data_IF_416117612356
#
_entry.id   IF_416117612356
#
_cell.length_a   1.000
_cell.length_b   1.000
_cell.length_c   1.000
_cell.angle_alpha   90.00
_cell.angle_beta   90.00
_cell.angle_gamma   90.00
#
_symmetry.space_group_name_H-M   'P 1'
#
loop_
_entity.id
_entity.type
_entity.pdbx_description
1 polymer ?
#
# COMPACT_ATOMS: atom_id res chain seq x y z
N UNK A 1 -41.75 14.84 28.65
CA UNK A 1 -41.55 13.97 28.14
C UNK A 1 -40.18 13.97 26.84
N UNK A 2 -38.85 14.55 27.17
CA UNK A 2 -38.33 14.44 25.59
C UNK A 2 -37.78 13.36 25.21
N UNK A 3 -37.86 12.61 23.97
CA UNK A 3 -37.23 11.72 23.32
C UNK A 3 -35.52 11.55 23.74
N UNK A 4 -34.86 10.78 23.95
CA UNK A 4 -33.44 10.72 23.78
C UNK A 4 -33.13 10.69 22.39
N UNK A 5 -32.14 11.49 21.91
CA UNK A 5 -31.21 11.18 20.74
C UNK A 5 -30.44 10.34 20.71
N UNK A 6 -30.66 9.48 19.27
CA UNK A 6 -29.89 8.45 18.77
C UNK A 6 -29.11 9.13 18.13
N UNK A 7 -27.67 8.93 18.60
CA UNK A 7 -26.37 8.95 18.05
C UNK A 7 -26.89 8.21 16.98
N UNK A 8 -26.06 8.19 15.68
CA UNK A 8 -25.58 7.01 14.93
C UNK A 8 -24.16 6.40 15.16
N UNK A 9 -24.32 5.01 15.16
CA UNK A 9 -22.82 4.94 15.25
C UNK A 9 -21.72 4.89 14.38
N UNK A 10 -20.35 5.07 14.71
CA UNK A 10 -19.51 5.86 14.15
C UNK A 10 -18.94 4.55 12.97
N UNK A 11 -19.25 4.36 11.51
CA UNK A 11 -18.66 3.74 10.93
C UNK A 11 -17.35 3.48 10.53
N UNK A 12 -16.90 1.80 10.62
CA UNK A 12 -15.34 1.42 10.98
C UNK A 12 -14.80 2.02 9.55
N UNK A 13 -14.01 3.13 10.11
CA UNK A 13 -12.94 3.45 8.92
C UNK A 13 -11.64 2.12 8.43
N UNK A 14 -12.03 1.17 7.93
CA UNK A 14 -10.90 0.50 7.25
C UNK A 14 -10.84 0.26 5.88
N UNK A 15 -10.13 -0.02 4.83
CA UNK A 15 -10.24 0.19 3.42
C UNK A 15 -11.21 0.96 2.44
N UNK A 16 -11.96 1.71 3.08
CA UNK A 16 -13.11 2.71 2.60
C UNK A 16 -12.45 4.11 1.96
N UNK A 17 -11.09 4.60 2.44
CA UNK A 17 -11.01 6.20 1.91
C UNK A 17 -9.97 6.56 0.90
N UNK A 18 -10.04 5.95 -0.27
CA UNK A 18 -9.20 6.29 -1.43
C UNK A 18 -9.77 5.59 -2.76
N UNK A 19 -10.78 4.70 -2.70
CA UNK A 19 -11.36 3.79 -3.40
C UNK A 19 -12.42 4.37 -4.23
N UNK A 20 -12.91 5.81 -3.90
CA UNK A 20 -13.23 6.99 -4.91
C UNK A 20 -12.24 8.40 -5.60
N UNK A 21 -12.67 8.61 -6.48
CA UNK A 21 -11.82 10.23 -6.81
C UNK A 21 -11.70 11.40 -5.99
N UNK A 22 -12.87 11.62 -5.10
CA UNK A 22 -12.84 12.47 -4.47
C UNK A 22 -12.43 12.32 -3.36
N UNK A 23 -12.25 10.40 -2.75
CA UNK A 23 -11.56 9.86 -1.36
C UNK A 23 -9.82 10.55 -1.64
N UNK A 24 -9.65 9.69 -3.07
CA UNK A 24 -7.95 9.75 -3.81
C UNK A 24 -7.52 11.39 -3.84
N UNK A 25 -8.61 12.10 -4.25
CA UNK A 25 -8.11 13.35 -4.63
C UNK A 25 -8.34 14.09 -3.12
N UNK A 26 -8.91 13.40 -2.34
CA UNK A 26 -8.27 14.47 -0.73
C UNK A 26 -7.14 13.29 -0.37
N UNK A 27 -6.88 12.75 -0.43
CA UNK A 27 -5.49 11.89 -0.15
C UNK A 27 -4.29 12.43 -0.53
N UNK A 28 -4.21 12.83 -2.20
CA UNK A 28 -3.43 13.47 -2.94
C UNK A 28 -2.79 14.52 -2.51
N UNK A 29 -3.85 15.44 -2.00
CA UNK A 29 -4.23 17.10 -1.61
C UNK A 29 -3.33 17.00 -0.15
N UNK A 30 -4.00 16.14 0.70
CA UNK A 30 -3.58 15.67 2.59
C UNK A 30 -2.28 16.68 2.59
N UNK A 31 -1.88 16.86 3.29
CA UNK A 31 -0.45 17.77 3.70
C UNK A 31 0.19 16.12 4.40
N UNK A 32 1.53 15.35 4.09
CA UNK A 32 1.98 14.18 4.25
C UNK A 32 2.32 14.83 6.46
N UNK A 33 1.90 13.58 7.02
CA UNK A 33 2.62 14.38 8.37
C UNK A 33 3.99 14.57 8.47
N UNK A 34 4.44 15.13 8.91
CA UNK A 34 5.70 15.80 9.12
C UNK A 34 6.65 15.72 10.60
N UNK A 35 7.69 15.14 10.73
CA UNK A 35 8.75 15.19 11.72
C UNK A 35 8.90 16.57 12.64
N UNK A 36 9.02 15.98 13.98
CA UNK A 36 9.52 17.18 14.51
C UNK A 36 10.36 17.69 13.75
N UNK A 37 10.67 19.44 13.51
CA UNK A 37 12.35 19.90 12.86
C UNK A 37 12.70 20.59 14.22
N UNK A 38 13.80 20.94 14.00
CA UNK A 38 14.56 21.50 15.70
C UNK A 38 13.75 22.93 15.23
N UNK A 39 13.58 23.55 16.74
CA UNK A 39 13.41 24.93 17.09
C UNK A 39 11.49 25.14 16.86
N UNK A 40 11.13 24.01 16.69
CA UNK A 40 9.76 24.00 16.90
C UNK A 40 9.11 23.61 18.23
N UNK A 41 8.23 24.57 18.92
CA UNK A 41 7.49 24.08 19.86
C UNK A 41 7.06 22.64 19.97
N UNK A 42 7.35 22.09 21.34
CA UNK A 42 7.11 20.62 21.54
C UNK A 42 5.37 20.26 21.01
N UNK A 43 5.29 19.25 20.63
CA UNK A 43 3.82 18.71 20.35
C UNK A 43 3.16 18.35 21.97
N UNK A 44 1.91 18.32 21.73
CA UNK A 44 1.80 18.09 22.99
C UNK A 44 1.50 16.36 22.76
N UNK A 45 1.13 15.32 23.93
CA UNK A 45 1.09 14.07 23.99
C UNK A 45 -0.05 13.76 23.32
N UNK A 46 -1.25 14.42 22.84
CA UNK A 46 -2.01 14.14 22.15
C UNK A 46 -2.24 13.90 20.43
N UNK A 47 -1.22 15.24 20.47
CA UNK A 47 -0.85 15.47 18.48
C UNK A 47 0.67 14.63 18.17
N UNK A 48 1.18 14.16 19.42
CA UNK A 48 2.31 13.09 19.03
C UNK A 48 1.55 11.99 18.61
N UNK A 49 0.42 11.17 19.66
CA UNK A 49 -0.36 10.26 19.65
C UNK A 49 -0.80 10.08 18.21
N UNK A 50 -1.61 10.91 17.83
CA UNK A 50 -2.19 11.66 16.14
C UNK A 50 -0.76 11.47 15.28
N UNK A 51 0.14 12.10 15.61
CA UNK A 51 1.57 11.86 14.70
C UNK A 51 1.76 10.41 14.20
N UNK A 52 2.12 9.86 15.04
CA UNK A 52 2.46 8.19 15.28
C UNK A 52 1.43 7.37 14.65
N UNK A 53 0.08 7.41 15.01
CA UNK A 53 -0.82 7.03 14.35
C UNK A 53 -1.12 6.92 12.94
N UNK A 54 -0.24 7.99 12.48
CA UNK A 54 -0.18 8.26 10.63
C UNK A 54 0.90 7.82 10.59
N UNK A 55 1.74 8.57 11.11
CA UNK A 55 3.25 8.07 10.67
C UNK A 55 3.64 8.61 8.83
N UNK A 56 5.23 8.94 8.90
CA UNK A 56 6.01 9.46 7.89
C UNK A 56 5.82 7.91 6.91
N UNK A 57 5.40 8.61 5.72
CA UNK A 57 5.74 7.17 4.55
C UNK A 57 7.10 7.84 4.15
N UNK A 58 8.13 6.67 4.50
CA UNK A 58 9.45 6.55 4.56
C UNK A 58 10.08 6.26 2.91
N UNK A 59 10.64 6.96 2.12
CA UNK A 59 11.04 6.25 0.73
C UNK A 59 11.50 5.15 0.72
N UNK A 60 11.28 3.92 -0.20
CA UNK A 60 11.80 2.97 -0.08
C UNK A 60 12.50 2.40 -1.97
N UNK A 61 13.05 1.97 -1.97
CA UNK A 61 13.59 1.25 -2.87
C UNK A 61 12.77 0.73 -3.76
N UNK A 62 11.68 -0.14 -3.62
CA UNK A 62 10.10 -0.03 -4.08
C UNK A 62 9.59 1.34 -4.78
N UNK A 63 9.06 2.11 -3.88
CA UNK A 63 8.28 3.11 -4.50
C UNK A 63 9.16 3.31 -5.26
N UNK A 64 10.56 4.05 -5.27
CA UNK A 64 11.37 4.62 -6.23
C UNK A 64 11.83 4.25 -7.13
N UNK A 65 11.53 2.55 -7.21
CA UNK A 65 11.46 1.79 -8.69
C UNK A 65 9.94 2.16 -9.57
N UNK A 66 9.37 2.00 -8.65
CA UNK A 66 7.57 1.91 -9.36
C UNK A 66 7.63 3.44 -9.72
N UNK A 67 7.93 4.49 -8.55
CA UNK A 67 8.00 5.73 -9.79
C UNK A 67 8.56 6.19 -10.86
N UNK A 68 9.69 5.71 -10.73
CA UNK A 68 10.38 5.92 -12.18
C UNK A 68 10.21 5.19 -13.67
N UNK A 69 9.67 3.55 -12.89
CA UNK A 69 8.94 2.85 -13.83
C UNK A 69 7.34 3.20 -14.29
N UNK A 70 6.71 3.71 -13.62
CA UNK A 70 5.74 3.99 -14.17
C UNK A 70 5.65 5.47 -14.97
N UNK A 71 6.47 6.59 -14.74
CA UNK A 71 6.96 7.64 -15.13
C UNK A 71 7.22 7.11 -16.70
N UNK A 72 8.09 6.22 -16.78
CA UNK A 72 8.78 5.80 -17.50
C UNK A 72 7.71 5.61 -19.09
N UNK A 73 6.55 4.65 -18.33
CA UNK A 73 5.96 4.13 -19.11
C UNK A 73 4.78 5.10 -19.78
N UNK A 74 4.31 6.11 -18.50
CA UNK A 74 3.72 7.10 -19.19
C UNK A 74 3.60 7.75 -20.16
N UNK A 75 5.17 7.85 -20.68
CA UNK A 75 5.75 8.92 -21.84
C UNK A 75 5.52 7.86 -22.73
N UNK A 76 6.28 6.57 -22.86
CA UNK A 76 6.38 5.31 -23.95
C UNK A 76 4.72 5.16 -24.61
N UNK A 77 4.11 5.22 -23.29
CA UNK A 77 2.61 4.96 -23.88
C UNK A 77 2.23 6.45 -24.27
N UNK A 78 2.15 7.52 -24.34
CA UNK A 78 1.50 8.78 -24.72
C UNK A 78 1.30 8.43 -26.46
N UNK A 79 1.87 8.15 -27.20
CA UNK A 79 1.98 8.59 -28.81
C UNK A 79 1.72 6.62 -28.80
N UNK A 80 1.50 5.63 -28.15
CA UNK A 80 1.45 4.62 -28.69
C UNK A 80 -0.23 4.07 -28.97
N UNK A 81 -0.46 4.38 -30.12
CA UNK A 81 -1.51 4.46 -30.60
C UNK A 81 -2.12 3.02 -31.26
N UNK A 82 -1.47 1.95 -31.58
CA UNK A 82 -1.55 0.43 -32.17
C UNK A 82 -1.59 -0.62 -31.12
N UNK A 83 -0.73 -0.59 -30.32
CA UNK A 83 -0.52 -1.61 -29.62
C UNK A 83 -0.76 -1.74 -27.92
N UNK A 84 -1.40 -2.09 -27.40
CA UNK A 84 -1.39 -2.30 -25.31
C UNK A 84 -0.40 -1.92 -24.95
N UNK A 85 -0.38 -0.42 -23.96
CA UNK A 85 0.46 -0.04 -23.38
C UNK A 85 1.39 -0.91 -22.74
N UNK A 86 2.28 -0.77 -22.12
CA UNK A 86 3.39 -1.40 -21.31
C UNK A 86 2.45 -1.25 -20.22
N UNK A 87 2.38 -2.48 -19.14
CA UNK A 87 2.00 -2.91 -17.90
C UNK A 87 2.99 -2.66 -16.66
N UNK A 88 2.75 -2.65 -15.32
CA UNK A 88 3.87 -2.98 -14.58
C UNK A 88 2.69 -4.56 -13.25
N UNK A 89 3.71 -4.45 -12.99
CA UNK A 89 3.40 -5.76 -11.67
C UNK A 89 4.11 -5.46 -10.63
N UNK A 90 3.40 -5.52 -9.50
CA UNK A 90 4.25 -5.46 -7.92
C UNK A 90 4.07 -6.42 -7.53
N UNK A 91 4.86 -7.26 -7.01
CA UNK A 91 4.52 -8.39 -6.72
C UNK A 91 4.89 -8.42 -5.42
N UNK A 92 4.87 -9.43 -4.19
CA UNK A 92 5.72 -9.25 -2.61
C UNK A 92 4.53 -10.13 -1.82
N UNK A 93 5.11 -10.63 -0.46
CA UNK A 93 4.24 -10.94 0.27
C UNK A 93 3.37 -9.80 0.81
N UNK A 94 2.22 -10.14 1.86
CA UNK A 94 1.65 -9.28 2.80
C UNK A 94 2.64 -8.90 3.66
N UNK A 95 2.31 -7.24 4.00
CA UNK A 95 3.07 -5.93 4.56
C UNK A 95 4.36 -5.60 4.17
N UNK A 96 4.49 -6.14 2.72
CA UNK A 96 5.85 -5.30 2.33
C UNK A 96 5.79 -3.77 1.78
N UNK A 97 4.49 -2.74 1.85
CA UNK A 97 4.32 -1.62 1.32
C UNK A 97 3.24 -1.82 -0.23
N UNK A 98 3.30 -2.06 -0.59
CA UNK A 98 2.93 -2.21 -2.05
C UNK A 98 1.61 -1.26 -1.79
N UNK A 99 0.73 -1.62 -1.18
CA UNK A 99 0.05 -1.01 -1.39
C UNK A 99 -0.14 0.87 -1.20
N UNK A 100 0.91 1.08 -0.15
CA UNK A 100 1.76 2.62 -0.13
C UNK A 100 2.40 2.81 -1.37
N UNK A 101 3.04 1.90 -1.88
CA UNK A 101 3.67 2.02 -2.87
C UNK A 101 2.84 2.61 -4.37
N UNK A 102 1.68 1.92 -4.24
CA UNK A 102 1.08 2.36 -5.51
C UNK A 102 0.41 3.84 -5.10
N UNK A 103 -0.41 4.09 -4.12
CA UNK A 103 -0.66 5.24 -3.33
C UNK A 103 0.15 6.02 -3.43
N UNK A 104 1.32 6.42 -2.91
CA UNK A 104 2.16 7.64 -3.18
C UNK A 104 2.45 7.84 -4.64
N UNK A 105 2.72 6.54 -5.68
CA UNK A 105 3.05 6.79 -7.18
C UNK A 105 2.01 7.45 -7.66
N UNK A 106 0.27 7.05 -7.48
CA UNK A 106 -0.85 7.57 -7.95
C UNK A 106 -0.53 9.34 -7.16
N UNK A 107 -0.64 9.54 -6.17
CA UNK A 107 -0.60 10.90 -5.68
C UNK A 107 0.51 11.51 -6.16
N UNK A 108 1.48 11.05 -6.79
CA UNK A 108 2.73 11.75 -7.48
C UNK A 108 2.25 12.38 -8.78
N UNK A 109 1.82 11.10 -9.44
CA UNK A 109 1.15 11.23 -11.21
C UNK A 109 -0.11 12.72 -11.10
N UNK A 110 -1.09 12.08 -10.05
CA UNK A 110 -2.17 13.10 -9.44
C UNK A 110 -1.35 14.53 -9.70
N UNK A 111 -0.55 15.38 -8.78
CA UNK A 111 0.19 16.11 -8.31
C UNK A 111 1.09 16.66 -9.13
N UNK A 112 1.34 15.73 -10.01
CA UNK A 112 2.36 16.28 -11.47
C UNK A 112 1.31 16.61 -12.49
N UNK A 113 -0.17 16.37 -12.59
CA UNK A 113 -1.47 16.06 -13.50
C UNK A 113 -1.86 18.02 -13.07
N UNK A 114 -2.10 18.14 -11.88
CA UNK A 114 -2.40 19.23 -11.28
C UNK A 114 -1.73 20.32 -11.84
N UNK A 115 -0.71 20.32 -11.41
CA UNK A 115 0.05 21.18 -11.32
C UNK A 115 0.41 22.11 -12.67
N UNK A 116 -0.21 21.27 -13.95
CA UNK A 116 0.25 21.55 -15.38
C UNK A 116 -1.46 21.72 -16.02
N UNK A 117 -1.88 21.54 -15.35
CA UNK A 117 -3.88 21.55 -15.32
C UNK A 117 -4.38 22.78 -15.75
N UNK A 118 -4.79 23.72 -17.23
CA UNK A 118 -5.01 24.84 -17.14
C UNK A 118 -6.50 24.88 -16.40
N UNK A 119 -6.46 26.13 -15.29
CA UNK A 119 -8.27 26.20 -14.82
C UNK A 119 -8.92 25.68 -15.45
N UNK A 120 -10.05 25.06 -14.64
CA UNK A 120 -10.88 24.79 -15.27
C UNK A 120 -11.06 22.94 -15.43
N UNK A 121 -9.88 22.80 -15.99
CA UNK A 121 -9.47 20.90 -16.21
C UNK A 121 -10.07 19.85 -14.75
N UNK A 122 -11.40 19.44 -15.25
CA UNK A 122 -11.60 18.38 -14.55
C UNK A 122 -11.42 17.15 -14.99
N UNK A 123 -10.14 16.87 -15.55
CA UNK A 123 -9.54 15.40 -15.72
C UNK A 123 -9.17 14.39 -14.37
N UNK A 124 -9.39 13.72 -14.11
CA UNK A 124 -9.02 12.66 -13.44
C UNK A 124 -7.86 11.47 -14.05
N UNK A 125 -6.49 11.73 -13.79
CA UNK A 125 -5.23 11.06 -14.53
C UNK A 125 -4.83 9.59 -13.83
N UNK A 126 -5.47 9.47 -12.91
CA UNK A 126 -5.01 8.50 -11.82
C UNK A 126 -6.66 7.64 -11.80
N UNK A 127 -6.55 6.47 -11.26
CA UNK A 127 -7.32 5.66 -10.96
C UNK A 127 -7.55 4.77 -9.90
N UNK A 128 -7.47 4.41 -8.95
CA UNK A 128 -7.25 3.30 -7.58
C UNK A 128 -8.57 2.36 -7.55
N UNK A 129 -8.16 1.29 -7.92
CA UNK A 129 -9.08 0.02 -7.59
C UNK A 129 -8.46 -0.78 -6.66
N UNK A 130 -9.38 -1.65 -5.45
CA UNK A 130 -9.29 -2.32 -4.96
C UNK A 130 -9.90 -3.67 -5.64
N UNK A 131 -9.95 -4.83 -5.31
CA UNK A 131 -10.06 -5.69 -5.78
C UNK A 131 -10.79 -6.56 -4.98
N UNK A 132 -12.62 -6.65 -4.62
CA UNK A 132 -13.40 -7.21 -3.94
C UNK A 132 -13.04 -8.87 -3.43
N UNK A 133 -12.89 -9.57 -2.68
CA UNK A 133 -12.98 -10.49 -2.06
C UNK A 133 -13.69 -11.67 -2.86
N UNK A 134 -13.40 -12.63 -3.77
CA UNK A 134 -14.38 -13.18 -4.41
C UNK A 134 -14.95 -12.50 -5.44
N UNK A 135 -14.35 -11.69 -6.27
CA UNK A 135 -14.55 -10.93 -7.30
C UNK A 135 -15.27 -11.73 -8.55
N UNK A 136 -16.22 -11.25 -9.25
CA UNK A 136 -17.08 -11.77 -10.63
C UNK A 136 -16.70 -10.57 -11.64
N UNK A 137 -16.89 -11.01 -12.49
CA UNK A 137 -16.74 -9.87 -13.84
C UNK A 137 -17.55 -8.15 -13.46
N UNK A 138 -18.80 -8.76 -13.15
CA UNK A 138 -19.85 -7.77 -12.54
C UNK A 138 -19.44 -6.78 -11.64
N UNK A 139 -19.06 -7.61 -10.14
CA UNK A 139 -18.95 -6.89 -8.97
C UNK A 139 -17.34 -5.95 -9.30
N UNK A 140 -16.01 -6.45 -9.84
CA UNK A 140 -15.01 -5.96 -10.34
C UNK A 140 -15.10 -4.57 -11.28
N UNK A 141 -16.34 -5.39 -11.76
CA UNK A 141 -16.66 -3.91 -13.01
C UNK A 141 -17.48 -2.60 -11.93
N UNK A 142 -18.07 -3.03 -10.77
CA UNK A 142 -18.75 -2.14 -10.11
C UNK A 142 -17.43 -1.20 -9.21
N UNK A 143 -16.45 -1.99 -8.81
CA UNK A 143 -15.90 -1.25 -8.30
C UNK A 143 -14.49 0.06 -9.39
N UNK A 144 -14.84 -0.51 -10.54
CA UNK A 144 -14.61 1.02 -11.53
C UNK A 144 -15.57 1.81 -11.69
N UNK A 145 -16.70 1.81 -11.92
CA UNK A 145 -17.56 1.88 -11.98
C UNK A 145 -17.91 3.31 -10.70
N UNK A 146 -17.57 2.57 -9.35
CA UNK A 146 -17.31 3.56 -8.41
C UNK A 146 -16.39 4.40 -8.35
N UNK A 147 -15.22 4.15 -8.38
CA UNK A 147 -13.94 5.09 -8.39
C UNK A 147 -15.01 6.73 -8.90
N UNK A 148 -15.38 6.27 -10.47
CA UNK A 148 -15.72 7.84 -11.11
C UNK A 148 -16.95 8.14 -10.82
N UNK A 149 -17.49 7.79 -10.00
CA UNK A 149 -18.58 7.74 -9.73
C UNK A 149 -20.19 7.48 -10.24
N UNK A 150 -19.58 6.37 -11.61
CA UNK A 150 -20.52 5.68 -12.34
C UNK A 150 -22.19 5.49 -11.79
N UNK A 151 -23.34 5.85 -11.59
CA UNK A 151 -24.28 4.97 -10.99
C UNK A 151 -24.62 3.75 -11.75
N UNK A 152 -24.63 2.83 -10.75
CA UNK A 152 -24.98 1.20 -10.93
C UNK A 152 -26.05 0.81 -10.25
N UNK A 153 -26.81 0.49 -11.15
CA UNK A 153 -28.12 -0.25 -10.62
C UNK A 153 -27.95 -1.78 -10.47
N UNK A 154 -28.82 -2.93 -9.95
CA UNK A 154 -28.83 -4.30 -9.58
C UNK A 154 -28.66 -4.61 -11.11
N UNK A 155 -30.08 -3.95 -11.79
CA UNK A 155 -30.25 -4.51 -13.37
C UNK A 155 -29.50 -4.41 -14.46
N UNK A 156 -28.19 -3.95 -14.00
CA UNK A 156 -27.28 -3.17 -15.02
C UNK A 156 -26.68 -4.65 -15.45
N UNK A 157 -26.15 -5.09 -16.85
CA UNK A 157 -25.35 -5.87 -17.41
C UNK A 157 -23.60 -5.49 -16.80
N UNK A 158 -23.20 -6.82 -17.08
CA UNK A 158 -22.02 -6.07 -17.29
C UNK A 158 -21.31 -5.65 -18.51
N UNK A 159 -21.60 -5.97 -19.62
CA UNK A 159 -21.16 -5.05 -20.50
C UNK A 159 -21.85 -3.65 -20.47
N UNK A 160 -23.02 -3.42 -20.09
CA UNK A 160 -23.27 -2.47 -19.50
C UNK A 160 -22.65 -1.22 -18.70
N UNK A 161 -22.30 -1.55 -17.44
CA UNK A 161 -21.39 -1.09 -16.80
C UNK A 161 -19.89 -0.94 -17.38
N UNK A 162 -19.42 -1.72 -18.41
CA UNK A 162 -18.52 -2.00 -18.77
C UNK A 162 -18.20 -0.86 -19.55
N UNK A 163 -19.46 -0.87 -20.84
CA UNK A 163 -19.55 0.39 -21.75
C UNK A 163 -19.54 1.74 -21.12
N UNK A 164 -20.05 1.69 -19.35
CA UNK A 164 -20.20 3.50 -19.51
C UNK A 164 -18.90 3.92 -18.64
N UNK A 165 -18.17 2.14 -17.81
CA UNK A 165 -16.77 3.10 -17.35
C UNK A 165 -15.67 3.54 -18.29
N UNK A 166 -15.66 2.64 -19.86
CA UNK A 166 -14.98 2.96 -20.81
C UNK A 166 -15.23 4.00 -21.11
N UNK A 167 -16.37 4.49 -21.64
CA UNK A 167 -16.33 5.86 -22.08
C UNK A 167 -16.11 7.05 -20.60
N UNK A 168 -16.75 6.58 -19.51
CA UNK A 168 -16.37 7.85 -18.61
C UNK A 168 -14.76 7.63 -18.28
N UNK A 169 -14.13 7.20 -18.04
CA UNK A 169 -12.44 6.89 -17.89
C UNK A 169 -11.96 7.98 -19.44
N UNK A 170 -12.58 7.22 -20.39
CA UNK A 170 -11.70 8.05 -21.84
C UNK A 170 -11.93 9.43 -21.26
N UNK A 171 -13.58 9.81 -21.45
CA UNK A 171 -13.92 11.15 -21.14
C UNK A 171 -12.75 11.88 -20.08
N UNK A 172 -12.81 11.18 -19.23
CA UNK A 172 -12.38 12.24 -17.27
C UNK A 172 -10.80 12.00 -18.05
N UNK A 173 -10.14 11.91 -19.17
CA UNK A 173 -8.95 11.25 -19.28
C UNK A 173 -7.97 10.50 -18.20
N UNK A 174 -8.34 9.33 -17.96
CA UNK A 174 -7.59 8.16 -17.00
C UNK A 174 -6.35 7.66 -17.39
N UNK A 175 -5.49 8.25 -17.42
CA UNK A 175 -3.82 7.63 -17.99
C UNK A 175 -2.97 6.76 -17.16
N UNK A 176 -3.85 6.15 -16.00
CA UNK A 176 -3.16 5.59 -14.77
C UNK A 176 -4.14 4.67 -14.39
N UNK A 177 -4.08 3.57 -13.98
CA UNK A 177 -4.90 2.58 -13.72
C UNK A 177 -4.30 1.75 -12.32
N UNK A 178 -4.14 2.21 -11.22
CA UNK A 178 -3.61 1.34 -9.87
C UNK A 178 -4.75 0.24 -9.49
N UNK A 179 -4.22 -1.24 -10.00
CA UNK A 179 -5.14 -2.14 -9.19
C UNK A 179 -4.37 -2.97 -8.09
N UNK A 180 -5.16 -2.37 -6.79
CA UNK A 180 -4.44 -3.57 -5.31
C UNK A 180 -5.20 -4.87 -5.57
N UNK A 181 -4.87 -5.83 -4.43
CA UNK A 181 -5.07 -6.83 -4.74
C UNK A 181 -5.29 -7.85 -5.94
N UNK A 182 -4.84 -7.70 -6.43
CA UNK A 182 -5.27 -8.66 -7.70
C UNK A 182 -5.16 -9.90 -7.36
N UNK A 183 -4.51 -10.61 -6.92
CA UNK A 183 -3.98 -11.88 -6.39
C UNK A 183 -5.91 -13.02 -5.67
N UNK A 184 -6.69 -11.73 -5.50
CA UNK A 184 -8.28 -11.44 -4.81
C UNK A 184 -8.81 -12.83 -6.11
N UNK A 185 -8.25 -12.60 -7.70
CA UNK A 185 -8.87 -12.86 -8.78
C UNK A 185 -8.29 -14.41 -8.48
N UNK A 186 -9.14 -15.25 -8.19
CA UNK A 186 -8.82 -16.82 -8.24
C UNK A 186 -8.90 -17.38 -9.37
N UNK A 187 -8.13 -18.05 -10.05
CA UNK A 187 -7.93 -18.94 -11.48
C UNK A 187 -8.97 -19.84 -11.43
N UNK A 188 -8.67 -20.63 -10.30
CA UNK A 188 -9.69 -21.89 -9.81
C UNK A 188 -10.59 -22.06 -9.94
N UNK A 189 -11.94 -20.73 -10.09
CA UNK A 189 -12.89 -20.59 -10.01
C UNK A 189 -13.85 -20.03 -11.49
N UNK A 190 -14.72 -20.50 -11.27
CA UNK A 190 -15.18 -19.86 -12.96
C UNK A 190 -15.45 -18.19 -12.76
N UNK A 191 -16.22 -17.70 -11.23
CA UNK A 191 -15.80 -16.29 -11.25
C UNK A 191 -15.09 -15.46 -11.22
N UNK A 192 -13.77 -15.87 -10.64
CA UNK A 192 -12.53 -15.49 -10.88
C UNK A 192 -11.20 -15.47 -12.19
N UNK A 193 -11.93 -16.58 -12.79
CA UNK A 193 -11.42 -16.52 -14.38
C UNK A 193 -12.18 -15.50 -15.34
N UNK A 194 -13.67 -15.61 -15.20
CA UNK A 194 -14.48 -14.55 -16.15
C UNK A 194 -14.08 -12.93 -14.79
N UNK A 195 -13.44 -12.88 -14.15
CA UNK A 195 -12.76 -11.26 -14.12
C UNK A 195 -11.73 -11.16 -14.34
N UNK A 196 -10.87 -12.07 -14.56
CA UNK A 196 -9.55 -11.93 -15.03
C UNK A 196 -10.11 -11.88 -16.64
N UNK A 197 -10.71 -12.33 -17.24
CA UNK A 197 -10.59 -12.12 -18.63
C UNK A 197 -11.82 -11.11 -18.82
N UNK A 198 -12.20 -10.20 -18.15
CA UNK A 198 -13.20 -9.10 -18.36
C UNK A 198 -11.97 -7.92 -17.85
N UNK A 199 -11.14 -8.44 -17.16
CA UNK A 199 -10.11 -7.23 -16.95
C UNK A 199 -9.00 -7.05 -18.17
N UNK A 200 -8.40 -8.31 -18.43
CA UNK A 200 -7.99 -8.42 -19.91
C UNK A 200 -8.80 -7.28 -20.88
N UNK A 201 -10.13 -7.68 -21.47
CA UNK A 201 -11.07 -7.03 -22.37
C UNK A 201 -11.03 -5.09 -22.10
N UNK A 202 -10.93 -4.75 -20.19
CA UNK A 202 -10.93 -3.85 -20.31
C UNK A 202 -10.10 -2.71 -20.53
N UNK A 203 -8.03 -3.85 -20.92
CA UNK A 203 -6.99 -3.45 -20.73
C UNK A 203 -6.61 -3.15 -22.09
N UNK A 204 -7.74 -3.26 -22.73
CA UNK A 204 -7.38 -3.19 -24.01
C UNK A 204 -8.15 -2.06 -24.94
N UNK A 205 -9.23 -1.88 -23.87
CA UNK A 205 -10.15 -0.81 -24.35
C UNK A 205 -9.41 0.62 -23.79
N UNK A 206 -9.55 0.33 -22.42
CA UNK A 206 -9.21 1.89 -21.71
C UNK A 206 -7.91 2.23 -22.01
N UNK A 207 -7.37 2.92 -22.51
CA UNK A 207 -6.54 3.86 -23.03
C UNK A 207 -5.44 4.08 -22.07
N UNK A 208 -5.32 3.46 -20.95
CA UNK A 208 -3.96 3.64 -19.68
C UNK A 208 -3.13 3.15 -19.68
N UNK A 209 -1.96 3.11 -18.83
CA UNK A 209 -1.45 2.38 -18.60
C UNK A 209 -1.36 1.54 -16.64
N UNK A 210 -1.92 0.37 -16.96
CA UNK A 210 -2.08 -0.60 -16.09
C UNK A 210 -1.03 -0.87 -15.04
N UNK A 211 -1.42 -0.68 -13.28
CA UNK A 211 -0.33 -1.48 -12.77
C UNK A 211 -0.95 -2.33 -11.83
N UNK A 212 -0.26 -3.27 -11.35
CA UNK A 212 -1.04 -4.60 -10.88
C UNK A 212 -0.45 -5.16 -9.58
N UNK A 213 -0.64 -4.78 -8.09
CA UNK A 213 -0.13 -5.31 -7.37
C UNK A 213 -0.85 -6.32 -6.36
N UNK A 214 -0.49 -7.06 -6.31
CA UNK A 214 -0.66 -8.53 -5.02
C UNK A 214 0.44 -9.48 -4.77
N UNK A 215 0.22 -10.52 -4.49
CA UNK A 215 0.92 -11.45 -3.46
C UNK A 215 1.34 -12.43 -4.87
N UNK A 216 1.71 -12.85 -5.29
CA UNK A 216 2.50 -14.05 -6.59
C UNK A 216 1.62 -13.78 -7.88
N UNK A 217 1.56 -12.24 -8.25
CA UNK A 217 0.87 -11.94 -9.19
C UNK A 217 1.18 -12.24 -10.57
N UNK A 218 2.41 -12.89 -10.73
CA UNK A 218 2.63 -13.28 -12.03
C UNK A 218 1.84 -14.91 -12.31
N UNK A 219 1.32 -15.24 -11.16
CA UNK A 219 0.62 -16.63 -11.09
C UNK A 219 -0.79 -16.34 -10.84
N UNK A 220 -1.31 -15.18 -11.07
CA UNK A 220 -2.78 -14.51 -10.66
C UNK A 220 -3.44 -14.91 -12.23
N UNK A 221 -4.56 -14.97 -12.20
CA UNK A 221 -5.61 -15.64 -13.33
C UNK A 221 -5.58 -14.50 -14.69
N UNK A 222 -5.12 -13.42 -13.97
CA UNK A 222 -4.78 -12.05 -15.06
C UNK A 222 -3.41 -12.29 -16.19
N UNK A 223 -2.64 -12.98 -15.94
CA UNK A 223 -1.38 -13.25 -16.26
C UNK A 223 -1.25 -14.88 -17.21
N UNK A 224 -2.41 -15.47 -16.43
CA UNK A 224 -2.30 -17.17 -17.00
C UNK A 224 -3.45 -17.26 -18.50
N UNK A 225 -2.98 -18.21 -19.66
CA UNK A 225 -4.02 -18.34 -20.51
C UNK A 225 -2.63 -17.64 -21.92
N UNK A 226 -3.44 -17.62 -22.72
CA UNK A 226 -2.68 -17.42 -24.17
C UNK A 226 -2.73 -15.74 -24.31
N UNK A 227 -3.88 -15.42 -23.82
CA UNK A 227 -4.20 -13.83 -23.58
C UNK A 227 -3.35 -12.98 -22.61
N UNK A 228 -3.24 -13.57 -20.83
CA UNK A 228 -2.48 -13.53 -19.70
C UNK A 228 -0.65 -13.34 -20.56
N UNK A 229 -0.61 -15.05 -21.09
CA UNK A 229 0.99 -14.57 -21.13
C UNK A 229 1.25 -13.25 -22.33
N UNK A 230 0.27 -13.16 -23.01
CA UNK A 230 0.23 -11.29 -23.82
C UNK A 230 0.96 -10.32 -22.94
N UNK A 231 -0.07 -10.46 -21.76
CA UNK A 231 -0.38 -9.35 -20.80
C UNK A 231 1.31 -9.33 -20.24
N UNK A 232 1.65 -10.47 -19.64
CA UNK A 232 2.59 -10.93 -19.38
C UNK A 232 3.97 -10.78 -19.67
N UNK A 233 4.28 -10.67 -21.28
CA UNK A 233 5.45 -10.88 -21.60
C UNK A 233 5.33 -9.00 -21.95
N UNK A 234 4.34 -8.42 -21.69
CA UNK A 234 4.59 -6.84 -21.71
C UNK A 234 5.08 -6.28 -20.27
N UNK A 235 4.95 -6.75 -19.47
CA UNK A 235 4.55 -6.59 -17.80
C UNK A 235 6.55 -6.45 -17.47
N UNK A 236 6.57 -5.12 -16.77
CA UNK A 236 7.74 -5.38 -15.92
C UNK A 236 7.18 -5.60 -14.39
N UNK A 237 8.34 -6.39 -14.02
CA UNK A 237 8.19 -6.90 -12.82
C UNK A 237 9.00 -6.10 -11.95
N UNK A 238 8.21 -5.47 -10.65
CA UNK A 238 8.52 -5.12 -9.68
C UNK A 238 8.52 -5.71 -8.25
N UNK A 239 9.24 -6.43 -7.39
CA UNK A 239 9.48 -7.17 -6.33
C UNK A 239 9.74 -6.29 -5.38
N UNK A 240 8.45 -6.11 -4.36
CA UNK A 240 8.49 -5.57 -3.05
C UNK A 240 8.77 -6.88 -1.98
N UNK A 241 9.73 -7.10 -2.01
CA UNK A 241 9.88 -8.31 -0.76
C UNK A 241 10.44 -7.48 0.27
N UNK A 242 11.46 -8.68 1.30
CA UNK A 242 12.02 -8.57 2.92
C UNK A 242 13.16 -7.71 1.96
N UNK A 243 13.13 -6.67 2.61
CA UNK A 243 14.51 -5.39 2.47
C UNK A 243 16.10 -6.03 2.95
N UNK A 244 16.59 -6.66 2.62
CA UNK A 244 17.97 -7.28 3.14
C UNK A 244 18.46 -6.37 4.12
N UNK A 245 19.12 -7.40 5.01
CA UNK A 245 19.84 -6.65 5.72
C UNK A 245 21.20 -5.89 5.20
N UNK A 246 22.16 -6.51 3.97
CA UNK A 246 22.78 -5.93 3.03
C UNK A 246 22.86 -6.07 1.69
N UNK A 247 22.96 -4.95 0.59
CA UNK A 247 23.28 -5.40 -0.53
C UNK A 247 24.81 -4.96 -0.79
N UNK A 248 25.24 -5.49 -1.37
CA UNK A 248 26.33 -5.05 -1.68
C UNK A 248 27.46 -4.59 -0.23
N UNK A 249 27.58 -3.26 -0.42
CA UNK A 249 28.23 -2.28 0.55
C UNK A 249 26.76 -1.57 1.33
N UNK A 250 26.20 -1.55 0.99
CA UNK A 250 25.14 -0.95 1.53
C UNK A 250 24.07 -1.48 2.45
N UNK A 251 23.62 -0.68 3.29
CA UNK A 251 22.69 -1.66 4.17
C UNK A 251 21.24 -0.91 4.57
N UNK A 252 20.43 -1.83 3.92
CA UNK A 252 19.80 -0.75 3.13
C UNK A 252 18.26 -1.12 3.87
N UNK A 253 18.60 -2.03 5.21
CA UNK A 253 17.25 -1.96 6.26
C UNK A 253 17.77 -1.35 7.02
N UNK A 254 18.95 -1.44 7.50
CA UNK A 254 19.62 -0.17 8.48
C UNK A 254 19.25 1.14 7.94
N UNK A 255 19.36 1.88 6.67
CA UNK A 255 18.91 3.18 6.38
C UNK A 255 17.80 3.06 6.49
N UNK A 256 16.82 1.85 6.19
CA UNK A 256 15.44 2.39 6.34
C UNK A 256 15.00 2.80 8.10
N UNK A 257 15.96 1.85 8.93
CA UNK A 257 15.70 2.08 10.35
C UNK A 257 15.90 3.44 10.83
N UNK A 258 17.23 3.85 10.01
CA UNK A 258 17.70 5.23 10.64
C UNK A 258 16.53 6.37 9.94
N UNK A 259 15.99 6.28 9.24
CA UNK A 259 14.77 7.16 8.19
C UNK A 259 13.59 7.17 9.50
N UNK A 260 13.21 5.86 9.66
CA UNK A 260 12.10 5.60 10.64
C UNK A 260 12.19 6.45 12.04
N UNK A 261 13.83 6.26 12.47
CA UNK A 261 13.57 6.96 13.88
C UNK A 261 14.06 8.29 14.00
N UNK A 262 14.62 8.79 12.52
CA UNK A 262 14.74 10.49 12.29
C UNK A 262 13.24 10.95 12.29
N UNK A 263 12.12 10.42 11.98
CA UNK A 263 11.02 10.42 11.83
C UNK A 263 10.21 10.83 13.45
N UNK A 264 10.36 9.89 14.81
CA UNK A 264 10.18 10.03 15.84
C UNK A 264 10.05 10.85 16.67
N UNK A 265 8.80 11.29 17.32
CA UNK A 265 8.56 12.44 18.52
C UNK A 265 8.36 12.15 20.00
N UNK A 266 9.45 11.17 20.01
CA UNK A 266 10.06 10.91 21.22
C UNK A 266 10.96 11.97 22.13
N UNK A 267 11.22 12.34 23.38
CA UNK A 267 11.86 13.68 23.71
C UNK A 267 12.60 12.89 24.76
N UNK A 268 12.73 11.78 24.50
CA UNK A 268 14.29 10.64 25.24
C UNK A 268 15.05 9.57 24.64
N UNK A 269 13.99 9.73 23.30
CA UNK A 269 14.39 8.68 22.39
C UNK A 269 16.36 9.19 22.29
N UNK A 270 17.57 8.44 21.93
CA UNK A 270 19.01 8.63 21.41
C UNK A 270 18.48 8.38 19.81
N UNK A 271 18.99 9.04 19.01
CA UNK A 271 19.66 8.81 18.04
C UNK A 271 20.58 8.33 17.39
N UNK A 272 20.43 7.04 16.82
CA UNK A 272 21.55 6.03 16.34
C UNK A 272 21.14 4.54 17.45
N UNK A 273 20.02 4.78 18.37
CA UNK A 273 20.14 3.56 19.16
C UNK A 273 18.87 2.75 18.36
N UNK A 274 17.93 3.24 17.43
CA UNK A 274 17.57 2.10 16.60
C UNK A 274 18.41 1.37 16.03
N UNK A 275 19.45 2.04 15.04
CA UNK A 275 19.93 1.54 14.04
C UNK A 275 20.71 0.61 14.63
N UNK A 276 21.50 0.34 16.09
CA UNK A 276 22.32 -0.53 16.38
C UNK A 276 21.43 -1.63 16.26
N UNK A 277 20.50 -1.93 16.67
CA UNK A 277 19.39 -3.05 16.83
C UNK A 277 18.95 -3.41 15.35
N UNK A 278 19.22 -2.73 14.26
CA UNK A 278 19.06 -3.34 12.79
C UNK A 278 19.04 -5.06 12.70
N UNK A 279 19.98 -6.42 13.31
CA UNK A 279 20.57 -7.26 13.21
C UNK A 279 18.76 -7.89 13.64
N UNK A 280 18.15 -7.50 15.23
CA UNK A 280 17.29 -7.92 15.61
C UNK A 280 15.93 -7.61 15.19
N UNK A 281 15.72 -5.83 14.73
CA UNK A 281 14.90 -5.58 13.79
C UNK A 281 14.76 -6.88 12.52
N UNK A 282 15.68 -6.98 11.43
CA UNK A 282 16.06 -8.03 10.97
C UNK A 282 15.15 -9.20 11.03
N UNK A 283 15.16 -9.82 11.82
CA UNK A 283 15.14 -11.10 12.35
C UNK A 283 14.01 -11.03 13.07
N UNK A 284 13.25 -9.93 13.35
CA UNK A 284 11.96 -9.78 13.87
C UNK A 284 10.84 -9.46 13.02
N UNK A 285 11.27 -8.89 12.02
CA UNK A 285 9.81 -8.58 10.74
C UNK A 285 10.35 -9.34 9.76
N UNK A 286 11.60 -10.36 9.56
CA UNK A 286 11.61 -11.43 8.57
C UNK A 286 12.24 -10.09 7.39
N UNK A 287 12.57 -8.54 7.62
CA UNK A 287 13.19 -7.68 6.67
C UNK A 287 11.80 -6.72 6.17
N UNK A 288 10.49 -7.42 6.38
CA UNK A 288 9.43 -6.92 5.88
C UNK A 288 9.29 -5.04 6.27
N UNK A 289 8.90 -4.44 5.06
CA UNK A 289 9.11 -2.77 5.60
C UNK A 289 7.64 -2.71 6.67
N UNK A 290 6.54 -3.14 6.45
CA UNK A 290 5.14 -3.03 6.52
C UNK A 290 5.32 -3.53 8.35
N UNK A 291 5.58 -4.88 8.61
CA UNK A 291 6.33 -5.40 9.97
C UNK A 291 6.81 -4.50 10.80
N UNK A 292 8.24 -3.72 10.20
CA UNK A 292 9.11 -3.01 10.65
C UNK A 292 8.27 -1.64 11.14
N UNK A 293 7.56 -0.74 10.35
CA UNK A 293 6.49 -0.02 10.36
C UNK A 293 5.56 0.11 11.46
N UNK A 294 4.55 -0.95 11.56
CA UNK A 294 3.91 -1.21 12.62
C UNK A 294 4.67 -1.77 14.05
N UNK A 295 5.68 -1.94 14.14
CA UNK A 295 6.52 -2.11 15.47
C UNK A 295 7.00 -0.80 16.18
N UNK A 296 7.70 -0.31 15.05
CA UNK A 296 8.10 0.89 15.53
C UNK A 296 6.94 2.27 15.93
N UNK A 297 5.91 2.05 14.74
CA UNK A 297 4.89 3.43 15.10
C UNK A 297 4.34 2.03 16.91
N UNK A 298 3.89 1.60 16.91
CA UNK A 298 3.59 0.39 18.33
C UNK A 298 4.04 1.07 19.72
N UNK A 299 5.26 0.77 19.42
CA UNK A 299 6.75 0.93 20.08
C UNK A 299 6.78 2.36 20.93
N UNK A 300 6.78 3.67 19.49
CA UNK A 300 6.52 4.82 20.06
C UNK A 300 5.01 5.02 20.99
N UNK A 301 3.67 4.58 20.49
CA UNK A 301 2.77 4.75 20.85
C UNK A 301 2.63 4.22 22.81
N UNK A 302 3.68 3.70 22.72
CA UNK A 302 3.13 2.85 24.10
C UNK A 302 4.68 3.78 25.15
N UNK A 303 5.23 3.83 24.31
CA UNK A 303 6.64 4.71 24.82
C UNK A 303 5.80 6.18 25.88
N UNK A 304 5.17 6.74 24.69
CA UNK A 304 4.05 8.38 25.13
C UNK A 304 3.13 7.66 25.64
N UNK A 305 2.48 6.98 26.14
CA UNK A 305 1.56 6.36 26.84
C UNK A 305 2.29 5.75 28.38
N UNK A 306 3.20 5.50 28.75
CA UNK A 306 4.06 5.10 29.43
C UNK A 306 5.33 6.01 29.92
N UNK A 307 5.24 7.16 29.20
CA UNK A 307 6.44 8.35 29.79
C UNK A 307 7.51 7.84 29.55
N UNK A 308 7.64 6.51 29.11
CA UNK A 308 9.39 6.30 28.83
C UNK A 308 9.98 7.14 27.88
N UNK A 309 9.58 7.51 26.89
CA UNK A 309 9.68 8.76 25.61
C UNK A 309 10.66 8.24 24.93
N UNK A 310 10.88 6.49 25.06
CA UNK A 310 11.92 6.10 24.17
C UNK A 310 11.83 4.33 23.62
N UNK A 311 12.16 4.44 22.63
CA UNK A 311 12.00 2.89 22.16
C UNK A 311 13.05 1.91 22.70
N UNK A 312 12.94 0.83 23.74
CA UNK A 312 14.32 0.02 23.79
C UNK A 312 13.84 -1.71 23.26
N UNK A 313 14.81 -2.26 23.21
CA UNK A 313 14.99 -3.69 22.87
C UNK A 313 13.76 -4.75 24.01
N UNK A 314 13.41 -4.37 25.12
CA UNK A 314 12.13 -4.71 26.09
C UNK A 314 11.01 -4.64 25.67
N UNK A 315 11.04 -2.57 25.13
CA UNK A 315 10.04 -2.74 24.52
C UNK A 315 9.09 -3.27 23.67
N UNK A 316 10.30 -3.30 22.43
CA UNK A 316 10.00 -3.43 21.09
C UNK A 316 10.03 -5.76 21.43
N UNK A 317 10.11 -6.40 22.30
CA UNK A 317 10.22 -7.68 22.72
C UNK A 317 8.60 -7.86 23.22
N UNK A 318 8.19 -6.80 23.47
CA UNK A 318 6.66 -6.90 24.44
C UNK A 318 5.48 -6.94 23.56
N UNK A 319 5.67 -6.29 22.42
CA UNK A 319 5.06 -5.91 20.99
C UNK A 319 4.70 -7.05 20.42
N UNK A 320 3.47 -8.16 20.39
CA UNK A 320 3.21 -9.27 19.28
C UNK A 320 2.82 -8.53 17.93
N UNK A 321 3.47 -9.22 16.80
CA UNK A 321 4.09 -9.01 15.70
C UNK A 321 2.44 -9.59 14.78
N UNK A 322 2.58 -9.16 13.60
CA UNK A 322 1.65 -10.35 12.27
C UNK A 322 2.16 -11.70 12.51
N UNK A 323 0.93 -12.65 12.36
CA UNK A 323 1.61 -13.82 12.10
C UNK A 323 2.67 -14.69 11.56
N UNK A 324 2.62 -14.07 10.22
CA UNK A 324 3.79 -14.17 9.99
C UNK A 324 5.30 -13.89 9.96
N UNK A 325 5.35 -12.47 10.54
CA UNK A 325 6.44 -11.99 11.52
C UNK A 325 6.80 -12.76 12.79
N UNK A 326 6.02 -13.51 13.25
CA UNK A 326 5.55 -13.97 14.92
C UNK A 326 6.31 -15.67 14.33
N UNK A 327 5.89 -16.16 13.19
CA UNK A 327 6.15 -17.67 12.78
C UNK A 327 7.74 -17.70 12.61
N UNK A 328 8.25 -16.62 11.89
CA UNK A 328 9.70 -16.28 11.28
C UNK A 328 10.27 -16.38 12.34
N UNK A 329 10.08 -15.47 13.48
CA UNK A 329 10.66 -15.26 15.15
C UNK A 329 10.49 -15.84 15.91
N UNK A 330 11.77 -17.09 16.28
CA UNK A 330 11.80 -17.54 17.51
C UNK A 330 12.97 -17.27 18.51
N UNK A 331 11.58 -16.58 19.55
CA UNK A 331 12.49 -15.88 20.89
C UNK A 331 13.50 -16.78 21.09
N UNK A 332 14.79 -16.38 21.27
CA UNK A 332 15.76 -17.28 21.72
C UNK A 332 16.00 -17.11 22.99
N UNK A 333 14.79 -17.78 24.10
CA UNK A 333 14.28 -18.14 25.48
C UNK A 333 15.87 -17.94 26.27
N UNK A 334 15.77 -17.24 27.12
CA UNK A 334 17.42 -17.35 28.33
C UNK A 334 16.46 -17.84 28.92
N UNK A 335 15.67 -19.04 29.11
CA UNK A 335 15.25 -19.48 30.32
C UNK A 335 14.70 -21.10 30.14
N UNK A 336 16.00 -22.12 29.51
CA UNK A 336 15.92 -23.29 30.14
C UNK A 336 17.10 -23.80 31.14
N UNK A 337 17.12 -23.04 32.02
CA UNK A 337 18.28 -23.34 33.13
C UNK A 337 17.86 -24.74 33.57
N UNK A 338 18.57 -25.92 33.54
CA UNK A 338 18.48 -27.09 33.83
C UNK A 338 18.72 -27.24 35.21
N UNK A 339 17.65 -27.50 35.91
CA UNK A 339 17.67 -27.33 37.40
C UNK A 339 17.94 -28.96 37.33
N UNK A 340 19.75 -28.71 37.83
CA UNK A 340 20.28 -30.19 38.52
C UNK A 340 19.22 -30.86 39.54
N UNK A 341 18.89 -32.27 38.75
CA UNK A 341 17.99 -32.67 40.26
C UNK A 341 18.86 -33.20 41.09
N UNK A 342 18.78 -32.41 42.40
CA UNK A 342 19.57 -32.77 43.76
C UNK A 342 18.88 -34.13 44.58
N UNK A 343 19.84 -34.62 45.35
CA UNK A 343 19.90 -36.07 44.69
C UNK A 343 19.04 -36.96 45.46
N UNK A 344 18.90 -38.23 45.33
CA UNK A 344 18.60 -38.93 46.52
C UNK A 344 19.75 -40.26 46.30
#
# INVERSE_FOLDING_TARGET
MRSPDTTPPAEETSAGAVTTFDAFARFAHAAPPTPPQPGQAPRSPEERLAYHSQFVTVRTPAIETLSRSVRTLMILGRHQSVTARPSLIVTGPATTGKTTALLEVGRTCHLAHTRRAAPGDDSVPVAYVLVPPGATAKTLAGEFARYLGIPVTTRMTTTQITTAVCHTYAAAGVKLVLIDEIHRLNPRTSSGAEAADWLKDLTERVRATFVYAGIDVTDSAVFTGVRGAQLAGRASLIDCGALPARAGEREPFRELIASLEQALDLHAHRAGSLPKLASYLHERTAGRIGSLSRLIRQAAIEAILDSSERITKTLLDGIALDHLAEEHYRPRNPARRHTRPNGR
#
